data_IF_165802516285
#
_entry.id   IF_165802516285
#
_cell.length_a   1.000
_cell.length_b   1.000
_cell.length_c   1.000
_cell.angle_alpha   90.00
_cell.angle_beta   90.00
_cell.angle_gamma   90.00
#
_symmetry.space_group_name_H-M   'P 1'
#
loop_
_entity.id
_entity.type
_entity.pdbx_description
1 polymer ?
#
# COMPACT_ATOMS: atom_id res chain seq x y z
N UNK A 1 -7.56 -21.83 2.58
CA UNK A 1 -8.66 -21.31 3.17
C UNK A 1 -9.61 -20.00 2.91
N UNK A 2 -10.24 -19.85 1.82
CA UNK A 2 -11.04 -18.62 2.18
C UNK A 2 -11.77 -18.35 2.51
N UNK A 3 -11.49 -17.03 3.35
CA UNK A 3 -12.39 -16.34 4.20
C UNK A 3 -13.55 -15.15 3.16
N UNK A 4 -14.30 -15.91 2.60
CA UNK A 4 -15.48 -15.65 2.45
C UNK A 4 -16.59 -14.64 2.83
N UNK A 5 -16.35 -13.38 3.18
CA UNK A 5 -16.83 -12.36 3.87
C UNK A 5 -15.98 -11.34 3.84
N UNK A 6 -16.50 -10.72 3.11
CA UNK A 6 -15.76 -9.28 2.93
C UNK A 6 -16.31 -7.93 3.97
N UNK A 7 -15.35 -7.61 5.02
CA UNK A 7 -15.72 -6.80 5.97
C UNK A 7 -15.68 -5.45 5.26
N UNK A 8 -16.86 -4.96 4.85
CA UNK A 8 -17.07 -3.17 3.88
C UNK A 8 -17.16 -2.43 5.28
N UNK A 9 -16.51 -2.03 6.48
CA UNK A 9 -16.46 -0.96 7.00
C UNK A 9 -15.92 0.35 6.29
N UNK A 10 -16.22 0.60 5.11
CA UNK A 10 -15.65 1.65 4.56
C UNK A 10 -14.61 1.85 4.40
N UNK A 11 -13.58 2.40 5.31
CA UNK A 11 -12.38 2.34 5.49
C UNK A 11 -11.32 1.63 5.96
N UNK A 12 -11.96 0.39 6.11
CA UNK A 12 -11.42 -1.03 7.09
C UNK A 12 -11.97 -2.02 6.00
N UNK A 13 -11.00 -2.21 5.45
CA UNK A 13 -11.70 -3.63 3.94
C UNK A 13 -10.73 -4.64 3.99
N UNK A 14 -11.13 -5.72 3.84
CA UNK A 14 -10.70 -7.38 3.69
C UNK A 14 -10.56 -7.12 2.32
N UNK A 15 -9.55 -7.75 1.44
CA UNK A 15 -10.14 -8.59 0.07
C UNK A 15 -9.62 -9.90 0.30
N UNK A 16 -10.47 -10.55 -0.34
CA UNK A 16 -11.12 -12.16 -0.61
C UNK A 16 -10.11 -12.80 -0.71
N UNK A 17 -8.74 -12.50 -0.83
CA UNK A 17 -7.52 -13.31 -1.19
C UNK A 17 -6.60 -13.34 0.25
N UNK A 18 -7.03 -12.30 0.75
CA UNK A 18 -5.95 -12.33 2.24
C UNK A 18 -5.71 -11.26 3.30
N UNK A 19 -5.46 -10.00 2.61
CA UNK A 19 -5.05 -8.57 2.87
C UNK A 19 -6.13 -7.81 3.51
N UNK A 20 -6.02 -7.54 4.71
CA UNK A 20 -6.49 -6.27 5.26
C UNK A 20 -6.28 -4.52 5.19
N UNK A 21 -6.87 -3.66 4.73
CA UNK A 21 -6.42 -2.52 4.45
C UNK A 21 -6.88 -1.24 5.18
N UNK A 22 -6.63 -0.70 5.76
CA UNK A 22 -7.55 0.01 6.66
C UNK A 22 -6.62 1.74 6.18
N UNK A 23 -7.55 2.39 6.03
CA UNK A 23 -6.94 3.91 5.69
C UNK A 23 -7.94 4.95 6.67
N UNK A 24 -6.74 5.63 6.92
CA UNK A 24 -6.72 6.18 8.38
C UNK A 24 -5.82 7.58 7.91
N UNK A 25 -5.61 7.84 6.15
CA UNK A 25 -5.81 9.23 5.92
C UNK A 25 -7.29 9.78 5.38
N UNK A 26 -6.65 11.09 5.01
CA UNK A 26 -7.89 12.45 4.76
C UNK A 26 -8.04 11.61 3.34
N UNK A 27 -7.70 10.89 2.41
CA UNK A 27 -7.77 10.59 0.80
C UNK A 27 -8.19 9.38 0.86
N UNK A 28 -9.20 9.49 -0.53
CA UNK A 28 -9.57 8.22 -0.75
C UNK A 28 -8.65 7.15 -1.25
N UNK A 29 -8.57 6.01 -1.14
CA UNK A 29 -7.67 4.87 -2.04
C UNK A 29 -8.05 4.36 -2.64
N UNK A 30 -7.33 2.96 -3.52
CA UNK A 30 -7.98 2.35 -4.29
C UNK A 30 -6.60 1.47 -4.60
N UNK A 31 -7.19 -0.04 -4.45
CA UNK A 31 -6.33 -1.18 -4.01
C UNK A 31 -7.38 -2.55 -5.43
N UNK A 32 -6.22 -2.39 -6.12
CA UNK A 32 -6.16 -3.24 -6.98
C UNK A 32 -5.27 -4.99 -7.37
N UNK A 33 -5.85 -5.60 -8.06
CA UNK A 33 -4.66 -7.32 -8.06
C UNK A 33 -4.34 -7.15 -9.71
N UNK A 34 -3.08 -7.99 -9.74
CA UNK A 34 -2.63 -8.03 -11.24
C UNK A 34 -1.85 -6.67 -11.76
N UNK A 35 -1.27 -6.42 -12.93
CA UNK A 35 -0.64 -6.20 -13.62
C UNK A 35 -2.36 -5.52 -14.36
N UNK A 36 -3.41 -6.03 -14.52
CA UNK A 36 -4.04 -5.50 -15.18
C UNK A 36 -4.59 -3.96 -14.86
N UNK A 37 -4.94 -2.49 -15.47
CA UNK A 37 -5.45 -1.80 -15.20
C UNK A 37 -7.01 -1.54 -15.40
N UNK A 38 -7.35 -3.00 -15.44
CA UNK A 38 -9.01 -2.88 -15.07
C UNK A 38 -9.63 -2.42 -13.65
N UNK A 39 -9.55 -0.93 -13.89
CA UNK A 39 -10.61 -0.28 -12.69
C UNK A 39 -11.64 -1.04 -11.75
N UNK A 40 -12.42 -1.90 -12.74
CA UNK A 40 -13.51 -2.59 -12.43
C UNK A 40 -13.93 -3.39 -11.20
N UNK A 41 -12.32 -4.28 -11.13
CA UNK A 41 -12.28 -4.98 -10.23
C UNK A 41 -11.14 -4.47 -9.01
N UNK A 42 -11.36 -3.17 -8.99
CA UNK A 42 -10.11 -2.47 -7.74
C UNK A 42 -11.44 -2.00 -6.38
N UNK A 43 -10.78 -2.19 -5.75
CA UNK A 43 -11.49 -1.93 -4.33
C UNK A 43 -11.36 -0.48 -3.86
N UNK A 44 -12.37 0.16 -3.37
CA UNK A 44 -12.12 1.50 -3.00
C UNK A 44 -11.92 1.48 -1.30
N UNK A 45 -11.04 2.15 -0.87
CA UNK A 45 -10.55 2.56 0.40
C UNK A 45 -10.90 4.09 1.06
N UNK A 46 -12.15 4.17 0.97
CA UNK A 46 -12.43 5.94 1.40
C UNK A 46 -12.05 6.40 2.36
N UNK A 47 -11.93 7.27 2.85
CA UNK A 47 -10.91 8.01 4.01
C UNK A 47 -12.48 7.74 5.15
N UNK A 48 -11.97 7.83 6.33
CA UNK A 48 -13.37 7.74 7.30
C UNK A 48 -14.08 8.46 7.54
N UNK A 49 -14.11 9.71 6.81
CA UNK A 49 -15.56 10.61 6.31
C UNK A 49 -16.15 10.11 5.33
N UNK A 50 -15.79 10.17 4.32
CA UNK A 50 -16.21 9.51 3.54
C UNK A 50 -16.23 10.71 2.61
N UNK A 51 -15.87 12.03 2.54
CA UNK A 51 -15.68 13.52 1.83
C UNK A 51 -13.99 13.36 2.47
N UNK A 52 -13.18 13.69 1.26
CA UNK A 52 -12.11 14.18 1.89
C UNK A 52 -12.33 15.53 2.27
N UNK A 53 -12.04 15.36 3.29
CA UNK A 53 -12.10 17.05 4.61
C UNK A 53 -10.77 17.38 4.65
N UNK A 54 -10.53 18.74 4.71
CA UNK A 54 -9.19 19.27 4.61
C UNK A 54 -9.25 19.45 6.51
N UNK A 55 -10.04 19.44 7.45
CA UNK A 55 -10.30 19.58 8.95
C UNK A 55 -9.47 18.28 9.36
N UNK A 56 -8.20 18.21 10.45
CA UNK A 56 -8.15 17.28 10.94
C UNK A 56 -9.11 16.73 12.47
N UNK A 57 -9.70 17.99 12.83
CA UNK A 57 -10.42 17.69 14.14
C UNK A 57 -11.69 16.60 14.16
N UNK A 58 -12.64 17.27 12.50
CA UNK A 58 -13.73 16.84 12.44
C UNK A 58 -13.27 14.73 11.79
N UNK A 59 -11.88 14.66 11.29
CA UNK A 59 -11.51 13.81 11.13
C UNK A 59 -11.52 12.91 12.21
N UNK A 60 -10.99 13.01 12.93
CA UNK A 60 -10.76 12.89 14.56
C UNK A 60 -12.25 12.13 14.92
N UNK A 61 -12.90 13.11 15.25
CA UNK A 61 -14.19 12.87 15.91
C UNK A 61 -14.70 11.52 15.04
N UNK A 62 -15.39 11.68 13.90
CA UNK A 62 -15.45 10.52 12.64
C UNK A 62 -15.26 9.52 13.21
N UNK A 63 -13.92 9.74 12.91
CA UNK A 63 -13.15 8.06 13.24
C UNK A 63 -13.32 7.34 14.47
N UNK A 64 -13.36 8.15 15.82
CA UNK A 64 -13.82 7.64 17.25
C UNK A 64 -15.21 7.04 17.24
N UNK A 65 -15.92 7.28 16.83
CA UNK A 65 -17.36 7.71 16.14
C UNK A 65 -17.76 5.93 15.50
N UNK A 66 -16.35 5.94 13.94
CA UNK A 66 -16.25 4.81 13.57
C UNK A 66 -15.74 3.24 13.92
N UNK A 67 -14.65 3.79 14.80
CA UNK A 67 -14.48 3.08 15.39
C UNK A 67 -15.07 2.46 16.57
N UNK A 68 -15.56 3.24 17.29
CA UNK A 68 -16.59 2.14 18.00
C UNK A 68 -18.03 1.61 17.58
N UNK A 69 -18.32 1.45 16.61
CA UNK A 69 -19.22 1.09 15.84
C UNK A 69 -18.89 -0.03 14.82
N UNK A 70 -17.34 -0.27 14.96
CA UNK A 70 -16.50 -1.17 14.75
C UNK A 70 -16.25 -2.61 15.98
N UNK A 71 -16.50 -1.77 17.00
CA UNK A 71 -15.99 -2.72 18.29
C UNK A 71 -17.48 -3.15 18.48
N UNK A 72 -18.73 -2.59 17.92
CA UNK A 72 -19.67 -3.50 18.34
C UNK A 72 -20.08 -4.63 17.24
N UNK A 73 -19.43 -4.79 16.06
CA UNK A 73 -19.37 -5.50 15.73
C UNK A 73 -18.96 -7.18 15.90
N UNK A 74 -19.28 -8.33 16.49
CA UNK A 74 -18.91 -9.36 16.72
C UNK A 74 -18.32 -10.51 15.22
N UNK A 75 -18.95 -10.01 14.71
CA UNK A 75 -18.21 -10.93 13.31
C UNK A 75 -16.84 -10.33 12.93
N UNK A 76 -16.71 -8.91 13.07
CA UNK A 76 -15.50 -7.98 13.02
C UNK A 76 -14.03 -8.70 13.88
N UNK A 77 -14.89 -8.42 15.29
CA UNK A 77 -13.45 -8.80 16.33
C UNK A 77 -13.33 -10.56 15.70
N UNK A 78 -14.48 -11.41 15.85
CA UNK A 78 -13.88 -12.86 15.60
C UNK A 78 -12.66 -12.97 14.44
N UNK A 79 -13.47 -12.24 12.87
CA UNK A 79 -11.90 -12.56 12.07
C UNK A 79 -11.14 -11.61 12.19
N UNK A 80 -11.02 -10.32 12.58
CA UNK A 80 -9.71 -9.89 12.84
C UNK A 80 -8.70 -10.64 13.99
N UNK A 81 -9.31 -11.38 15.02
CA UNK A 81 -8.80 -12.07 15.56
C UNK A 81 -8.06 -12.98 15.14
N UNK A 82 -8.85 -14.05 14.51
CA UNK A 82 -8.22 -14.97 13.51
C UNK A 82 -7.59 -15.03 12.24
N UNK A 83 -7.06 -13.63 11.38
CA UNK A 83 -6.46 -12.96 10.63
C UNK A 83 -4.65 -12.57 11.73
N UNK A 84 -5.33 -12.09 12.95
CA UNK A 84 -3.61 -11.44 13.85
C UNK A 84 -3.33 -12.58 14.15
N UNK A 85 -4.06 -14.24 14.90
CA UNK A 85 -3.65 -15.55 15.19
C UNK A 85 -3.06 -16.02 13.58
N UNK A 86 -3.39 -15.81 12.42
CA UNK A 86 -2.68 -16.27 11.45
C UNK A 86 -1.52 -14.95 10.61
N UNK A 87 -0.91 -14.26 11.90
CA UNK A 87 0.11 -13.00 11.22
C UNK A 87 -0.44 -12.65 9.86
N UNK A 88 -1.78 -12.47 9.75
CA UNK A 88 -2.37 -11.90 8.22
C UNK A 88 -1.97 -11.01 8.00
N UNK A 89 -2.26 -10.69 6.69
CA UNK A 89 -1.40 -9.25 6.09
C UNK A 89 -2.32 -7.66 6.14
N UNK A 90 -1.69 -6.79 6.96
CA UNK A 90 -2.04 -5.38 7.06
C UNK A 90 -1.97 -4.15 6.42
N UNK A 91 -2.38 -3.22 5.57
CA UNK A 91 -1.96 -2.23 4.77
C UNK A 91 -2.52 -1.28 5.72
N UNK A 92 -1.72 -0.17 6.47
CA UNK A 92 -2.11 0.73 6.80
C UNK A 92 -1.65 2.17 6.54
N UNK A 93 -2.83 2.96 5.98
CA UNK A 93 -2.49 4.20 4.73
C UNK A 93 -2.93 5.32 5.99
N UNK A 94 -1.62 6.01 6.46
CA UNK A 94 -1.81 6.92 7.24
C UNK A 94 -1.59 8.29 7.16
N UNK A 95 -2.04 9.61 7.51
CA UNK A 95 -2.07 10.56 7.61
C UNK A 95 -0.44 11.43 6.83
N UNK A 96 -0.17 12.41 6.47
CA UNK A 96 0.85 12.85 6.17
C UNK A 96 1.41 13.44 7.58
N UNK A 97 0.30 14.52 8.45
CA UNK A 97 0.69 15.42 9.64
C UNK A 97 0.91 14.37 10.74
N UNK A 98 1.95 15.03 11.29
CA UNK A 98 2.77 13.63 12.45
C UNK A 98 2.18 13.33 13.53
N UNK A 99 1.06 14.56 13.80
CA UNK A 99 0.31 14.90 15.06
C UNK A 99 -0.64 13.61 14.88
N UNK A 100 -1.61 14.09 13.76
CA UNK A 100 -2.74 13.54 13.58
C UNK A 100 -2.56 12.30 13.05
N UNK A 101 -1.45 11.81 12.75
CA UNK A 101 -1.11 10.43 12.24
C UNK A 101 -1.07 9.45 13.63
N UNK A 102 -0.26 10.21 14.64
CA UNK A 102 0.10 9.31 16.06
C UNK A 102 -1.30 9.16 16.91
N UNK A 103 -2.41 10.26 16.27
CA UNK A 103 -4.13 10.18 17.06
C UNK A 103 -4.49 9.11 16.90
N UNK A 104 -4.50 9.39 15.07
CA UNK A 104 -5.52 7.80 14.47
C UNK A 104 -4.89 6.67 14.48
N UNK A 105 -3.54 7.07 14.51
CA UNK A 105 -3.10 5.24 14.50
C UNK A 105 -3.32 4.64 16.11
N UNK A 106 -3.18 5.43 16.79
CA UNK A 106 -3.44 5.21 18.49
C UNK A 106 -4.88 4.53 18.74
N UNK A 107 -5.77 5.56 18.02
CA UNK A 107 -7.28 4.92 18.64
C UNK A 107 -7.15 3.60 17.84
N UNK A 108 -7.16 3.37 16.56
CA UNK A 108 -7.33 2.78 15.85
C UNK A 108 -6.37 1.01 16.46
N UNK A 109 -4.78 1.47 17.24
CA UNK A 109 -4.07 0.14 17.89
C UNK A 109 -4.82 0.36 19.20
N UNK A 110 -5.31 0.47 19.83
CA UNK A 110 -6.14 0.53 21.20
C UNK A 110 -7.42 -0.08 21.06
N UNK A 111 -8.29 0.20 19.60
CA UNK A 111 -9.43 -0.87 19.37
C UNK A 111 -9.19 -2.02 18.96
N UNK A 112 -7.82 -2.08 18.21
CA UNK A 112 -7.88 -4.05 18.34
C UNK A 112 -7.39 -4.30 19.48
N UNK A 113 -6.51 -3.87 19.96
CA UNK A 113 -5.96 -4.61 21.45
C UNK A 113 -7.24 -4.66 22.25
N UNK A 114 -8.21 -4.19 22.32
CA UNK A 114 -9.75 -3.90 23.01
C UNK A 114 -10.47 -5.23 22.90
N UNK A 115 -10.52 -5.37 21.30
CA UNK A 115 -11.72 -6.46 20.44
C UNK A 115 -11.14 -7.29 20.69
N UNK A 116 -9.77 -7.37 19.64
CA UNK A 116 -9.51 -9.01 18.99
C UNK A 116 -8.22 -9.17 20.42
N UNK A 117 -7.77 -8.71 21.29
CA UNK A 117 -6.72 -8.85 22.25
C UNK A 117 -5.32 -8.66 21.37
N UNK A 118 -5.33 -8.10 20.72
CA UNK A 118 -4.24 -8.25 19.53
C UNK A 118 -3.48 -7.14 19.47
N UNK A 119 -1.68 -6.92 19.09
CA UNK A 119 -1.62 -5.59 18.68
C UNK A 119 -1.34 -5.66 17.54
N UNK A 120 -1.38 -4.74 16.54
CA UNK A 120 -1.07 -4.87 15.49
C UNK A 120 0.08 -5.04 15.04
N UNK A 121 1.26 -4.97 15.64
CA UNK A 121 2.15 -5.74 15.80
C UNK A 121 2.18 -7.38 15.47
N UNK A 122 0.77 -8.03 15.74
CA UNK A 122 1.34 -9.07 15.30
C UNK A 122 0.62 -9.78 14.12
N UNK A 123 0.19 -8.45 13.16
CA UNK A 123 0.28 -8.39 11.57
C UNK A 123 1.66 -8.36 10.69
N UNK A 124 1.69 -9.51 9.66
CA UNK A 124 2.58 -8.60 8.67
C UNK A 124 1.84 -7.12 8.64
N UNK A 125 2.59 -6.26 9.01
CA UNK A 125 2.17 -4.85 8.66
C UNK A 125 2.86 -4.11 7.45
N UNK A 126 2.07 -3.55 6.94
CA UNK A 126 2.69 -2.38 5.31
C UNK A 126 2.19 -0.95 6.00
N UNK A 127 2.66 -0.07 6.43
CA UNK A 127 2.30 1.60 6.72
C UNK A 127 2.86 2.52 5.48
N UNK A 128 1.95 2.78 5.36
CA UNK A 128 1.95 3.92 3.93
C UNK A 128 1.50 5.32 4.69
N UNK A 129 2.69 6.35 4.13
CA UNK A 129 2.38 7.74 4.70
C UNK A 129 2.47 8.39 3.62
N UNK A 130 0.95 8.88 3.44
CA UNK A 130 0.51 9.51 2.39
C UNK A 130 0.82 10.63 2.52
N UNK A 131 2.41 11.38 1.67
CA UNK A 131 2.22 12.43 1.24
C UNK A 131 2.28 13.16 -0.24
N UNK A 132 1.20 14.06 -0.24
CA UNK A 132 0.69 14.20 -2.01
C UNK A 132 1.54 15.67 -2.09
N UNK A 133 2.18 15.94 -1.87
CA UNK A 133 3.54 16.71 -1.98
C UNK A 133 4.71 15.96 -3.07
N UNK A 134 4.65 16.46 -4.25
CA UNK A 134 6.11 15.54 -5.30
C UNK A 134 7.48 15.90 -3.92
N UNK A 135 7.51 14.30 -3.69
CA UNK A 135 9.41 14.40 -2.75
C UNK A 135 10.14 14.90 -4.38
N UNK A 136 11.51 14.75 -3.31
CA UNK A 136 12.74 14.78 -3.98
C UNK A 136 13.42 13.27 -3.90
N UNK A 137 12.46 12.57 -3.30
CA UNK A 137 12.78 11.25 -2.99
C UNK A 137 11.97 10.17 -3.59
N UNK A 138 11.53 9.76 -4.81
CA UNK A 138 10.48 9.45 -5.40
C UNK A 138 10.82 7.73 -5.42
N UNK A 139 11.84 7.21 -5.27
CA UNK A 139 11.89 5.90 -5.75
C UNK A 139 12.45 5.17 -4.99
N UNK A 140 11.42 3.90 -4.06
CA UNK A 140 12.43 3.18 -3.57
C UNK A 140 11.70 1.89 -3.65
N UNK A 141 12.79 0.64 -3.54
CA UNK A 141 12.14 -0.69 -3.45
C UNK A 141 12.45 -1.32 -2.18
N UNK A 142 11.38 -1.58 -1.25
CA UNK A 142 11.47 -2.32 0.39
C UNK A 142 11.42 -3.72 0.04
N UNK A 143 11.96 -4.40 0.64
CA UNK A 143 11.84 -5.69 1.06
C UNK A 143 11.70 -6.49 2.55
N UNK A 144 10.92 -7.18 2.90
CA UNK A 144 10.46 -7.53 4.16
C UNK A 144 10.34 -9.01 4.34
N UNK A 145 9.85 -9.44 5.46
CA UNK A 145 9.32 -10.97 4.89
C UNK A 145 7.99 -10.91 5.81
N UNK A 146 7.17 -11.50 4.87
CA UNK A 146 5.43 -11.56 5.33
C UNK A 146 5.72 -13.02 5.99
N UNK A 147 4.70 -13.76 6.47
CA UNK A 147 4.33 -14.60 7.22
C UNK A 147 4.76 -15.64 6.44
N UNK A 148 4.35 -16.03 5.24
CA UNK A 148 4.23 -17.24 4.46
C UNK A 148 5.82 -17.14 3.37
N UNK A 149 5.87 -15.82 3.16
CA UNK A 149 6.48 -15.45 1.80
C UNK A 149 7.35 -13.73 1.69
N UNK A 150 8.26 -13.73 0.79
CA UNK A 150 9.11 -12.35 0.50
C UNK A 150 8.40 -11.32 0.17
N UNK A 151 8.03 -9.78 0.76
CA UNK A 151 7.13 -9.29 0.32
C UNK A 151 7.58 -8.06 0.14
N UNK A 152 7.94 -7.33 -1.32
CA UNK A 152 8.22 -6.14 -1.91
C UNK A 152 7.42 -5.40 -2.51
N UNK A 153 7.94 -3.66 -1.59
CA UNK A 153 7.18 -2.77 -2.46
C UNK A 153 8.35 -1.87 -3.17
N UNK A 154 7.59 -1.87 -4.54
CA UNK A 154 7.80 -0.59 -5.26
C UNK A 154 7.27 0.13 -5.66
N UNK A 155 7.89 1.59 -5.04
CA UNK A 155 7.37 2.75 -5.18
C UNK A 155 7.74 3.07 -7.17
N UNK A 156 6.46 4.02 -7.68
CA UNK A 156 6.28 4.16 -9.12
C UNK A 156 5.56 5.19 -9.32
N UNK A 157 5.67 6.04 -8.14
CA UNK A 157 4.95 7.11 -8.03
C UNK A 157 5.52 8.58 -7.73
N UNK A 158 4.70 9.45 -8.41
CA UNK A 158 4.97 11.07 -8.42
C UNK A 158 5.31 11.56 -7.18
N UNK A 159 4.15 10.79 -6.20
CA UNK A 159 4.07 11.09 -4.88
C UNK A 159 5.42 10.26 -3.99
N UNK A 160 5.58 10.99 -3.02
CA UNK A 160 6.40 10.09 -1.89
C UNK A 160 5.61 9.82 -0.80
N UNK A 161 6.12 8.22 -0.78
CA UNK A 161 5.09 7.49 -0.07
C UNK A 161 6.39 7.30 1.06
N UNK A 162 6.07 7.79 2.36
CA UNK A 162 7.40 7.80 3.24
C UNK A 162 6.97 6.47 4.33
N UNK A 163 8.49 5.88 4.38
CA UNK A 163 8.12 4.73 5.78
C UNK A 163 7.57 3.67 5.85
N UNK A 164 7.83 2.75 5.55
CA UNK A 164 7.38 1.46 6.43
C UNK A 164 7.75 1.17 7.71
N UNK A 165 6.72 0.83 8.46
CA UNK A 165 7.54 -0.26 9.68
C UNK A 165 6.96 -1.43 10.11
N UNK A 166 7.71 -2.46 9.90
CA UNK A 166 7.74 -4.24 9.93
C UNK A 166 7.26 -4.06 11.32
N UNK A 167 6.52 -5.10 11.88
CA UNK A 167 6.96 -5.88 13.13
C UNK A 167 6.96 -7.21 12.72
N UNK A 168 8.05 -8.03 13.17
CA UNK A 168 8.09 -9.44 12.64
C UNK A 168 9.40 -9.77 13.43
N UNK A 169 9.74 -11.37 13.79
CA UNK A 169 10.52 -11.87 14.34
C UNK A 169 11.90 -11.97 13.33
N UNK A 170 11.98 -11.83 12.39
CA UNK A 170 13.41 -11.73 11.99
C UNK A 170 13.53 -10.36 11.31
N UNK A 171 13.52 -9.65 11.57
CA UNK A 171 13.88 -8.06 11.20
C UNK A 171 15.24 -7.87 10.31
N UNK A 172 15.06 -8.29 9.23
CA UNK A 172 15.92 -7.63 7.99
C UNK A 172 15.61 -6.39 6.92
N UNK A 173 15.52 -5.17 8.03
CA UNK A 173 14.98 -3.87 7.14
C UNK A 173 16.20 -3.34 6.44
N UNK A 174 16.10 -3.69 5.19
CA UNK A 174 16.97 -3.35 4.32
C UNK A 174 16.24 -1.95 3.44
N UNK A 175 17.48 -0.90 3.44
CA UNK A 175 17.06 0.55 3.33
C UNK A 175 16.51 1.36 2.23
N UNK A 176 16.05 2.09 2.95
CA UNK A 176 15.33 3.32 1.82
C UNK A 176 16.28 4.19 1.05
N UNK A 177 16.58 3.89 -0.20
CA UNK A 177 17.30 4.78 -1.09
C UNK A 177 16.55 5.92 -2.02
N UNK A 178 16.85 6.69 -1.61
CA UNK A 178 16.05 8.19 -2.36
C UNK A 178 17.25 8.51 -3.70
N UNK A 179 16.41 8.10 -5.06
CA UNK A 179 16.68 8.56 -6.39
C UNK A 179 15.52 9.62 -6.75
N UNK A 180 16.36 10.83 -6.97
CA UNK A 180 16.62 11.75 -8.36
C UNK A 180 14.99 12.65 -8.31
N UNK A 181 15.76 13.95 -8.93
CA UNK A 181 14.76 15.31 -9.50
C UNK A 181 13.75 15.32 -10.69
N UNK A 182 13.13 15.63 -10.36
CA UNK A 182 12.21 16.74 -11.86
C UNK A 182 11.06 16.35 -12.03
N UNK A 183 10.42 16.96 -12.82
CA UNK A 183 8.55 16.70 -12.99
C UNK A 183 8.64 15.92 -13.55
N UNK A 184 7.33 14.85 -13.62
CA UNK A 184 6.77 14.06 -15.07
C UNK A 184 6.84 14.86 -15.88
N UNK A 185 6.99 14.49 -17.29
CA UNK A 185 6.60 15.02 -18.64
C UNK A 185 5.04 14.33 -18.77
N UNK A 186 4.15 15.11 -19.45
CA UNK A 186 3.09 15.44 -19.69
C UNK A 186 2.43 14.57 -21.21
N UNK A 187 4.22 14.21 -21.82
CA UNK A 187 3.99 13.49 -23.25
C UNK A 187 3.76 12.27 -22.86
N UNK A 188 3.13 11.11 -23.72
CA UNK A 188 3.53 9.84 -23.44
C UNK A 188 5.50 9.24 -23.30
N UNK A 189 5.81 9.46 -24.75
CA UNK A 189 6.74 8.71 -25.04
C UNK A 189 7.86 8.98 -23.82
N UNK A 190 8.05 10.57 -23.70
CA UNK A 190 8.50 11.37 -23.12
C UNK A 190 8.55 10.70 -21.40
N UNK A 191 7.90 10.49 -21.16
CA UNK A 191 7.27 10.18 -19.46
C UNK A 191 7.62 8.69 -19.65
N UNK A 192 7.36 7.20 -20.47
CA UNK A 192 7.71 6.09 -20.82
C UNK A 192 9.37 6.14 -20.19
N UNK A 193 10.13 7.48 -20.79
CA UNK A 193 11.27 7.08 -21.46
C UNK A 193 12.07 7.49 -20.17
N UNK A 194 11.64 8.79 -19.47
CA UNK A 194 12.16 9.39 -18.02
C UNK A 194 11.94 8.17 -16.91
N UNK A 195 10.69 7.68 -16.77
CA UNK A 195 10.59 6.28 -16.13
C UNK A 195 11.68 5.13 -15.98
N UNK A 196 12.03 4.72 -17.31
CA UNK A 196 12.93 3.73 -17.64
C UNK A 196 14.05 4.22 -17.15
N UNK A 197 14.59 5.46 -17.46
CA UNK A 197 15.54 5.81 -17.01
C UNK A 197 15.98 5.79 -15.18
N UNK A 198 14.72 6.19 -14.53
CA UNK A 198 14.83 6.53 -13.43
C UNK A 198 14.59 4.82 -13.02
N UNK A 199 13.96 3.65 -13.52
CA UNK A 199 14.08 2.48 -12.75
C UNK A 199 15.43 1.73 -13.08
N UNK A 200 15.73 2.65 -14.24
CA UNK A 200 17.38 1.64 -14.49
C UNK A 200 18.27 2.03 -13.54
N UNK A 201 18.13 3.22 -12.82
CA UNK A 201 19.12 3.46 -11.35
C UNK A 201 18.71 3.29 -10.63
N UNK A 202 18.16 2.02 -10.35
CA UNK A 202 18.05 1.00 -9.17
C UNK A 202 19.17 0.14 -9.53
N UNK A 203 19.63 -0.01 -8.12
CA UNK A 203 21.10 -0.59 -7.88
C UNK A 203 20.41 -2.28 -7.88
N UNK A 204 21.52 -2.88 -8.31
CA UNK A 204 21.45 -4.21 -8.75
C UNK A 204 20.60 -5.53 -7.64
N UNK A 205 20.91 -4.69 -6.25
CA UNK A 205 20.13 -5.53 -5.02
C UNK A 205 18.50 -5.20 -5.08
N UNK A 206 17.90 -3.86 -5.18
CA UNK A 206 16.55 -3.84 -5.79
C UNK A 206 15.79 -4.71 -6.88
N UNK A 207 16.67 -4.84 -7.87
CA UNK A 207 16.37 -5.98 -8.53
C UNK A 207 16.41 -7.44 -8.53
N UNK A 208 17.15 -7.73 -7.41
CA UNK A 208 18.00 -9.00 -6.59
C UNK A 208 16.43 -9.52 -5.88
N UNK A 209 16.18 -7.89 -5.00
CA UNK A 209 14.47 -8.51 -4.53
C UNK A 209 13.12 -8.76 -5.11
N UNK A 210 13.07 -7.39 -6.16
CA UNK A 210 11.89 -8.53 -7.33
C UNK A 210 11.96 -9.36 -7.65
N UNK A 211 13.31 -10.15 -8.08
CA UNK A 211 13.35 -11.42 -8.57
C UNK A 211 12.46 -12.25 -7.34
N UNK A 212 13.10 -11.68 -6.12
CA UNK A 212 13.28 -12.72 -5.29
C UNK A 212 11.14 -12.92 -4.94
N UNK A 213 11.12 -11.74 -3.99
CA UNK A 213 9.47 -11.92 -4.68
C UNK A 213 8.83 -12.31 -5.69
N UNK A 214 9.34 -12.23 -7.16
CA UNK A 214 8.63 -12.91 -8.56
C UNK A 214 8.56 -14.25 -8.30
N UNK A 215 9.22 -14.87 -7.43
CA UNK A 215 9.07 -16.36 -7.97
C UNK A 215 8.17 -16.85 -6.74
N UNK A 216 7.98 -16.15 -5.54
CA UNK A 216 6.66 -17.06 -4.31
C UNK A 216 6.52 -15.87 -3.50
N UNK A 217 6.75 -14.80 -3.86
CA UNK A 217 6.83 -13.68 -3.01
C UNK A 217 5.18 -12.28 -3.24
N UNK A 218 4.95 -11.19 -2.75
CA UNK A 218 4.23 -10.54 -3.22
C UNK A 218 4.80 -9.33 -3.44
N UNK A 219 4.66 -8.66 -4.22
CA UNK A 219 4.83 -7.02 -5.15
C UNK A 219 3.63 -6.16 -4.79
N UNK A 220 4.06 -5.23 -3.79
CA UNK A 220 3.11 -4.16 -3.89
C UNK A 220 3.74 -3.08 -4.98
N UNK A 221 3.23 -2.35 -5.94
CA UNK A 221 3.11 -1.70 -7.09
C UNK A 221 2.61 0.05 -6.38
N UNK A 222 3.57 0.67 -5.54
CA UNK A 222 2.85 2.07 -5.67
C UNK A 222 2.45 3.04 -6.52
N UNK A 223 1.74 3.46 -7.23
CA UNK A 223 0.96 3.66 -8.88
C UNK A 223 1.33 5.44 -8.62
N UNK A 224 1.26 6.65 -9.83
CA UNK A 224 0.67 7.67 -9.81
C UNK A 224 -0.96 7.77 -9.93
N UNK A 225 -1.51 9.03 -9.28
CA UNK A 225 -2.35 9.47 -10.10
C UNK A 225 -2.75 9.72 -11.18
N UNK A 226 -4.32 9.26 -11.32
CA UNK A 226 -4.56 9.33 -12.96
C UNK A 226 -4.25 7.67 -13.79
N UNK A 227 -5.19 7.32 -14.19
CA UNK A 227 -5.29 6.19 -15.12
C UNK A 227 -4.03 6.21 -16.05
N UNK A 228 -3.95 6.71 -17.01
CA UNK A 228 -3.44 6.98 -17.54
C UNK A 228 -1.76 7.42 -17.38
N UNK A 229 -1.28 7.79 -16.56
CA UNK A 229 0.15 8.01 -15.97
C UNK A 229 0.50 6.33 -15.36
N UNK A 230 -0.63 6.10 -14.32
CA UNK A 230 -0.19 4.22 -14.13
C UNK A 230 -0.11 3.24 -15.13
N UNK A 231 -0.93 3.62 -16.18
CA UNK A 231 -0.24 2.66 -17.58
C UNK A 231 0.83 2.72 -18.08
N UNK A 232 1.12 3.74 -18.19
CA UNK A 232 2.67 4.32 -18.53
C UNK A 232 3.16 3.64 -17.76
N UNK A 233 3.89 4.28 -16.32
CA UNK A 233 4.40 3.89 -15.23
C UNK A 233 4.64 1.95 -15.27
N UNK A 234 3.42 1.59 -15.04
CA UNK A 234 3.78 -0.13 -15.53
C UNK A 234 4.32 -0.62 -16.44
N UNK A 235 3.97 0.11 -17.74
CA UNK A 235 4.97 -0.56 -18.97
C UNK A 235 6.36 -0.19 -19.48
N UNK A 236 6.76 0.94 -18.59
CA UNK A 236 8.17 1.25 -18.51
C UNK A 236 8.84 0.26 -17.42
N UNK A 237 8.41 0.18 -16.25
CA UNK A 237 8.35 -0.89 -15.28
C UNK A 237 8.76 -2.04 -15.51
N UNK A 238 8.14 -2.76 -16.19
CA UNK A 238 7.77 -3.96 -16.99
C UNK A 238 8.97 -4.20 -18.12
N UNK A 239 8.84 -3.28 -18.69
CA UNK A 239 10.43 -2.74 -20.00
C UNK A 239 12.00 -2.85 -19.40
N UNK A 240 12.28 -2.55 -18.20
CA UNK A 240 13.11 -2.50 -17.48
C UNK A 240 13.23 -3.90 -17.08
N UNK A 241 12.54 -4.42 -16.82
CA UNK A 241 12.34 -5.84 -15.87
C UNK A 241 12.92 -6.96 -16.72
N UNK A 242 12.58 -7.04 -18.15
CA UNK A 242 12.88 -7.65 -19.15
C UNK A 242 14.39 -7.78 -19.74
N UNK A 243 15.01 -6.70 -19.47
CA UNK A 243 16.14 -6.40 -19.71
C UNK A 243 17.57 -6.01 -18.85
N UNK A 244 16.95 -6.23 -17.35
CA UNK A 244 17.74 -6.13 -16.66
C UNK A 244 19.23 -6.97 -16.15
N UNK A 245 20.47 -7.01 -16.17
CA UNK A 245 21.36 -7.56 -15.76
C UNK A 245 21.01 -8.71 -14.74
N UNK A 246 21.83 -9.87 -15.97
CA UNK A 246 21.41 -11.16 -14.68
C UNK A 246 20.34 -11.83 -14.48
N UNK A 247 19.69 -11.46 -15.76
CA UNK A 247 18.09 -11.86 -16.74
C UNK A 247 17.08 -11.60 -16.33
N UNK A 248 16.03 -12.03 -17.20
CA UNK A 248 14.98 -10.69 -16.83
C UNK A 248 14.16 -11.22 -15.99
N UNK A 249 13.26 -10.51 -15.17
CA UNK A 249 12.47 -11.03 -14.25
C UNK A 249 10.84 -10.38 -14.90
N UNK A 250 10.52 -11.92 -15.03
CA UNK A 250 8.83 -12.10 -15.10
C UNK A 250 8.04 -12.09 -13.35
N UNK A 251 6.97 -11.06 -13.62
CA UNK A 251 6.30 -11.01 -12.29
C UNK A 251 4.72 -12.32 -12.68
N UNK A 252 4.61 -12.63 -13.82
CA UNK A 252 3.47 -13.43 -13.82
C UNK A 252 3.28 -14.68 -12.44
N UNK A 253 4.64 -15.09 -11.95
CA UNK A 253 4.32 -15.90 -11.04
C UNK A 253 3.89 -15.19 -9.19
N UNK A 254 3.97 -13.94 -9.34
CA UNK A 254 3.97 -13.38 -7.91
C UNK A 254 2.58 -12.80 -7.78
N UNK A 255 2.35 -12.73 -6.70
CA UNK A 255 1.18 -11.64 -5.76
C UNK A 255 1.15 -10.72 -6.33
N UNK A 256 0.40 -9.88 -7.37
CA UNK A 256 0.72 -8.59 -7.68
C UNK A 256 -0.69 -7.36 -6.84
N UNK A 257 -0.10 -6.40 -6.24
CA UNK A 257 -1.17 -5.21 -5.39
C UNK A 257 -0.63 -4.48 -6.49
N UNK A 258 -1.92 -3.78 -6.39
CA UNK A 258 -1.50 -1.95 -6.98
C UNK A 258 -1.84 -0.72 -5.74
N UNK A 259 -1.28 -0.03 -5.84
CA UNK A 259 -1.84 0.69 -4.39
C UNK A 259 -1.94 2.15 -4.80
N UNK A 260 -2.99 2.92 -5.16
CA UNK A 260 -2.96 4.25 -5.85
C UNK A 260 -4.00 5.27 -5.07
N UNK A 261 -3.58 6.56 -4.97
CA UNK A 261 -4.95 7.91 -5.01
C UNK A 261 -6.38 7.22 -5.80
N UNK A 262 -7.25 7.46 -5.23
CA UNK A 262 -8.90 7.11 -5.55
C UNK A 262 -9.10 8.60 -5.95
N UNK A 263 -9.37 9.10 -7.14
CA UNK A 263 -10.31 10.21 -7.63
C UNK A 263 -11.46 10.27 -6.43
N UNK A 264 -12.26 11.31 -6.48
CA UNK A 264 -13.62 11.84 -5.87
C UNK A 264 -14.51 12.04 -7.19
N UNK A 265 -14.40 11.43 -8.38
CA UNK A 265 -14.92 11.51 -9.44
C UNK A 265 -16.17 10.41 -9.09
N UNK A 266 -17.35 10.69 -8.16
CA UNK A 266 -18.62 9.66 -8.81
C UNK A 266 -18.96 10.90 -9.84
N UNK A 267 -18.97 9.82 -10.87
CA UNK A 267 -19.58 10.16 -12.13
C UNK A 267 -21.41 9.81 -11.86
#
# INVERSE_FOLDING_TARGET
MKLSEDFNFEFVRSASDGPIAMNLSQKNWVMGAGLGLDESNDWSLPTVTGNETMFSHHMVAEMRKKLEKIAEDEGFSGRLTKSAAAHGEMITILPQDARLRQEVFGMASDLFTRIAGTNLRNFTSMKIYANQQPSRNRYCVRKFKGKTSTQVVVNLSDTAFRFFRFHGRHHEDVDIDTMINGHWEDDPDACAKQIEAEVRMFDMNYFRRIREAASDGTIYLLLPMGPYRRKVSIQAFLNVLQVVPGGAIDLSDADLRRIYPGSTTKT
#
